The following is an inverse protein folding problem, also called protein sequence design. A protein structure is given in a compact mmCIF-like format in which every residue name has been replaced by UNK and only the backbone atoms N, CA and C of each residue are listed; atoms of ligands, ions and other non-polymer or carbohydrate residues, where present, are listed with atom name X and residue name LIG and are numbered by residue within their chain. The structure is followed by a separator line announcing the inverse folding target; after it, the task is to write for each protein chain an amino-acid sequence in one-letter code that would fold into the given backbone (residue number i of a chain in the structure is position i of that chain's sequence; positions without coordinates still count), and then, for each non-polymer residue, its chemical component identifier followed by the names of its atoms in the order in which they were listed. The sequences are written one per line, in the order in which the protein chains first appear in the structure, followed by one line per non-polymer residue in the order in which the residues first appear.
data_IF_507255851595
#
_entry.id   IF_507255851595
#
_cell.length_a   1.000
_cell.length_b   1.000
_cell.length_c   1.000
_cell.angle_alpha   90.00
_cell.angle_beta   90.00
_cell.angle_gamma   90.00
#
_symmetry.space_group_name_H-M   'P 1'
#
loop_
_entity.id
_entity.type
_entity.pdbx_description
1 polymer ?
#
# COMPACT_ATOMS: atom_id res chain seq x y z
N UNK A 1 17.82 26.30 7.00
CA UNK A 1 17.48 26.05 5.41
C UNK A 1 15.71 25.54 5.49
N UNK A 2 15.67 25.83 4.18
CA UNK A 2 14.28 25.51 4.13
C UNK A 2 13.59 24.00 4.83
N UNK A 3 13.14 23.81 5.33
CA UNK A 3 12.63 22.12 6.50
C UNK A 3 11.51 21.75 5.67
N UNK A 4 11.06 21.97 4.54
CA UNK A 4 9.98 21.53 3.44
C UNK A 4 9.93 19.93 3.65
N UNK A 5 9.08 19.83 4.80
CA UNK A 5 9.50 18.28 4.79
C UNK A 5 8.24 17.64 3.48
N UNK A 6 8.56 16.69 2.82
CA UNK A 6 8.37 15.81 1.86
C UNK A 6 7.01 16.05 1.37
N UNK A 7 5.77 16.60 1.60
CA UNK A 7 4.44 16.69 1.21
C UNK A 7 3.96 15.60 0.85
N UNK A 8 4.73 15.11 -0.40
CA UNK A 8 4.17 13.66 -1.31
C UNK A 8 4.65 12.53 -0.39
N UNK A 9 5.77 11.90 -0.02
CA UNK A 9 5.73 11.42 0.60
C UNK A 9 4.88 11.16 2.20
N UNK A 10 4.93 12.24 2.77
CA UNK A 10 3.70 12.37 3.74
C UNK A 10 2.33 11.98 3.94
N UNK A 11 1.95 12.59 2.23
CA UNK A 11 0.78 11.98 1.61
C UNK A 11 0.68 10.23 1.36
N UNK A 12 1.95 9.87 0.69
CA UNK A 12 1.73 8.64 0.78
C UNK A 12 2.00 7.47 1.51
N UNK A 13 2.79 8.13 2.84
CA UNK A 13 2.55 7.57 4.12
C UNK A 13 1.15 7.31 4.84
N UNK A 14 0.40 8.25 4.76
CA UNK A 14 -1.16 8.58 5.44
C UNK A 14 -2.16 7.31 4.52
N UNK A 15 -1.89 7.79 2.97
CA UNK A 15 -2.68 6.97 2.61
C UNK A 15 -2.32 5.41 2.57
N UNK A 16 -1.03 5.03 2.68
CA UNK A 16 -0.27 3.84 2.69
C UNK A 16 -1.50 3.28 4.23
N UNK A 17 -1.25 3.91 5.49
CA UNK A 17 -1.25 3.91 6.44
C UNK A 17 -3.11 3.15 6.80
N UNK A 18 -3.90 4.29 5.82
CA UNK A 18 -5.23 3.90 6.00
C UNK A 18 -5.22 3.10 5.30
N UNK A 19 -4.82 2.57 3.91
CA UNK A 19 -4.90 0.94 3.12
C UNK A 19 -4.76 -0.11 4.46
N UNK A 20 -3.80 -0.18 5.03
CA UNK A 20 -3.25 -1.08 6.02
C UNK A 20 -4.46 -1.16 6.90
N UNK A 21 -4.50 -0.25 7.35
CA UNK A 21 -5.87 -0.35 8.17
C UNK A 21 -7.47 -0.75 7.98
N UNK A 22 -7.71 -0.35 6.82
CA UNK A 22 -8.44 -0.74 5.92
C UNK A 22 -8.63 -2.58 5.76
N UNK A 23 -7.63 -3.25 5.39
CA UNK A 23 -7.19 -4.28 5.64
C UNK A 23 -7.42 -5.15 6.93
N UNK A 24 -6.73 -4.53 7.85
CA UNK A 24 -6.55 -4.86 9.45
C UNK A 24 -8.45 -4.88 9.47
N UNK A 25 -9.11 -4.03 8.88
CA UNK A 25 -10.52 -4.39 9.76
C UNK A 25 -11.13 -5.17 8.61
N UNK A 26 -10.85 -6.04 7.50
CA UNK A 26 -11.02 -7.35 7.53
C UNK A 26 -10.83 -8.22 8.29
N UNK A 27 -9.90 -8.24 8.67
CA UNK A 27 -9.49 -9.14 10.00
C UNK A 27 -10.22 -9.00 10.86
N UNK A 28 -10.54 -7.79 11.91
CA UNK A 28 -11.84 -7.63 13.05
C UNK A 28 -12.85 -7.70 12.89
N UNK A 29 -13.27 -7.46 11.52
CA UNK A 29 -15.14 -7.00 11.16
C UNK A 29 -15.72 -8.52 10.18
N UNK A 30 -14.42 -9.22 10.07
CA UNK A 30 -14.97 -10.30 9.06
C UNK A 30 -15.41 -10.47 7.98
N UNK A 31 -16.26 -11.41 7.65
CA UNK A 31 -16.35 -11.32 6.49
C UNK A 31 -17.63 -10.38 5.14
N UNK A 32 -18.27 -9.69 6.49
CA UNK A 32 -19.10 -8.55 5.73
C UNK A 32 -18.26 -7.13 4.90
N UNK A 33 -16.76 -7.15 5.77
CA UNK A 33 -16.10 -6.39 5.05
C UNK A 33 -15.30 -6.96 4.43
N UNK A 34 -14.84 -7.82 4.05
CA UNK A 34 -13.99 -9.24 2.87
C UNK A 34 -14.94 -8.21 1.65
N UNK A 35 -16.54 -8.55 1.88
CA UNK A 35 -17.78 -8.79 0.84
C UNK A 35 -17.91 -6.94 0.82
N UNK A 36 -17.49 -6.15 1.54
CA UNK A 36 -18.16 -5.04 1.08
C UNK A 36 -16.25 -4.01 0.49
N UNK A 37 -15.52 -4.86 1.02
CA UNK A 37 -14.17 -3.98 -0.03
C UNK A 37 -14.04 -4.50 -1.25
N UNK A 38 -15.05 -5.77 -1.40
CA UNK A 38 -15.46 -6.46 -2.93
C UNK A 38 -13.63 -7.76 -3.00
N UNK A 39 -13.14 -8.50 -1.64
CA UNK A 39 -12.45 -9.19 -1.87
C UNK A 39 -13.40 -10.67 -2.65
N UNK A 40 -14.02 -10.31 -2.98
CA UNK A 40 -15.19 -11.53 -3.58
C UNK A 40 -15.30 -12.30 -2.13
N UNK A 41 -16.65 -13.40 -2.75
CA UNK A 41 -17.60 -14.31 -1.75
C UNK A 41 -16.26 -15.63 -1.37
N UNK A 42 -15.55 -16.08 -2.29
CA UNK A 42 -14.62 -17.00 -1.45
C UNK A 42 -14.07 -16.98 -0.64
N UNK A 43 -13.65 -15.71 -0.69
CA UNK A 43 -12.96 -14.73 0.80
C UNK A 43 -13.40 -14.79 2.06
N UNK A 44 -14.63 -14.17 1.67
CA UNK A 44 -15.92 -13.90 3.07
C UNK A 44 -16.52 -15.13 3.37
N UNK A 45 -16.26 -16.35 2.50
CA UNK A 45 -17.25 -17.55 3.10
C UNK A 45 -16.04 -18.35 4.06
N UNK A 46 -14.84 -18.11 3.20
CA UNK A 46 -13.72 -18.85 4.02
C UNK A 46 -13.51 -18.06 5.45
N UNK A 47 -13.37 -16.55 5.56
CA UNK A 47 -13.32 -15.95 6.94
C UNK A 47 -14.53 -16.62 7.94
N UNK A 48 -15.94 -16.29 7.19
CA UNK A 48 -17.26 -16.96 8.14
C UNK A 48 -16.81 -18.03 8.59
N UNK A 49 -16.60 -19.08 8.01
CA UNK A 49 -16.06 -20.49 8.31
C UNK A 49 -14.66 -20.83 9.28
N UNK A 50 -14.35 -19.37 9.67
CA UNK A 50 -13.16 -19.54 10.93
C UNK A 50 -11.66 -20.17 9.57
N UNK A 51 -11.34 -20.13 8.68
CA UNK A 51 -10.38 -20.52 8.27
C UNK A 51 -9.58 -19.60 8.51
N UNK A 52 -7.90 -20.24 8.50
CA UNK A 52 -6.97 -19.04 8.86
C UNK A 52 -6.30 -18.63 7.51
N UNK A 53 -6.55 -19.15 6.47
CA UNK A 53 -5.98 -18.49 5.22
C UNK A 53 -6.56 -16.80 4.91
N UNK A 54 -7.80 -16.42 4.94
CA UNK A 54 -7.88 -14.91 5.11
C UNK A 54 -7.11 -13.88 5.75
N UNK A 55 -7.09 -14.73 6.91
CA UNK A 55 -6.31 -13.89 8.22
C UNK A 55 -5.18 -13.51 7.93
N UNK A 56 -4.39 -14.76 7.60
CA UNK A 56 -3.26 -15.11 7.57
C UNK A 56 -2.53 -13.66 6.52
N UNK A 57 -3.26 -13.80 5.07
CA UNK A 57 -2.79 -13.27 3.65
C UNK A 57 -3.31 -11.78 3.78
N UNK A 58 -4.43 -11.37 5.07
CA UNK A 58 -4.72 -10.27 5.27
C UNK A 58 -3.77 -9.66 6.05
N UNK A 59 -3.14 -10.09 6.87
CA UNK A 59 -1.77 -9.64 8.00
C UNK A 59 -0.76 -9.46 7.08
N UNK A 60 -0.95 -10.09 6.10
CA UNK A 60 1.13 -9.83 5.18
C UNK A 60 0.46 -8.60 5.11
N UNK A 61 -0.57 -8.47 4.01
CA UNK A 61 -0.42 -7.14 3.81
C UNK A 61 -1.07 -6.15 4.58
N UNK A 62 -1.36 -6.07 5.51
CA UNK A 62 -1.13 -5.24 6.62
C UNK A 62 0.52 -4.91 6.91
N UNK A 63 0.95 -5.64 6.90
CA UNK A 63 2.58 -5.42 7.80
C UNK A 63 2.97 -5.08 6.69
N UNK A 64 2.78 -5.29 5.10
CA UNK A 64 3.58 -4.70 4.19
C UNK A 64 3.57 -3.43 3.91
N UNK A 65 2.11 -2.97 3.69
CA UNK A 65 1.33 -1.49 3.85
C UNK A 65 2.19 -0.53 4.98
N UNK A 66 2.11 -0.73 6.16
CA UNK A 66 2.75 -0.46 7.14
C UNK A 66 4.32 0.24 7.28
N UNK A 67 5.35 -1.31 6.56
CA UNK A 67 6.30 -1.09 6.66
C UNK A 67 6.50 0.31 5.40
N UNK A 68 5.25 -0.11 4.01
CA UNK A 68 5.66 0.98 3.25
C UNK A 68 5.69 2.44 3.60
N UNK A 69 4.60 2.49 4.43
CA UNK A 69 4.27 4.00 5.47
C UNK A 69 5.26 4.40 6.17
N UNK A 70 6.18 3.30 6.66
CA UNK A 70 7.09 3.93 7.34
C UNK A 70 8.81 4.26 6.39
N UNK A 71 8.80 3.51 5.61
CA UNK A 71 9.76 3.79 4.46
C UNK A 71 9.20 5.63 3.71
N UNK A 72 8.13 5.64 3.33
CA UNK A 72 7.23 7.09 3.05
C UNK A 72 7.66 8.07 4.17
N UNK A 73 7.42 7.46 5.66
CA UNK A 73 7.87 8.90 6.67
C UNK A 73 9.55 8.96 6.52
N UNK A 74 10.00 8.13 6.53
CA UNK A 74 11.65 8.07 6.31
C UNK A 74 11.88 8.89 5.48
N UNK A 75 11.59 8.57 4.21
CA UNK A 75 12.04 9.88 2.97
C UNK A 75 11.36 10.88 3.29
N UNK A 76 10.31 11.26 4.15
CA UNK A 76 9.49 12.32 4.24
C UNK A 76 10.98 13.12 5.81
N UNK A 77 11.51 12.55 6.05
CA UNK A 77 12.47 12.67 7.36
C UNK A 77 11.58 12.95 8.15
N UNK A 78 10.72 12.53 8.68
CA UNK A 78 9.68 12.14 9.88
C UNK A 78 10.31 11.19 10.56
N UNK A 79 11.11 10.36 10.38
CA UNK A 79 11.53 9.51 11.52
C UNK A 79 13.17 9.27 11.07
N UNK A 80 13.73 8.13 11.78
CA UNK A 80 15.07 8.35 11.43
C UNK A 80 15.64 7.48 9.49
N UNK A 81 16.13 7.52 9.40
CA UNK A 81 16.71 7.12 8.02
C UNK A 81 16.76 5.03 8.08
N UNK A 82 15.38 4.73 7.13
CA UNK A 82 15.59 3.42 7.02
C UNK A 82 17.02 2.76 6.06
N UNK A 83 17.06 1.53 6.18
CA UNK A 83 18.29 0.48 4.89
C UNK A 83 17.48 0.68 3.70
N UNK A 84 18.66 1.16 2.58
CA UNK A 84 18.31 1.08 1.50
C UNK A 84 17.41 1.74 0.50
N UNK A 85 16.69 3.47 1.69
CA UNK A 85 15.60 3.84 1.64
C UNK A 85 15.45 4.44 0.14
N UNK A 86 16.22 4.91 -0.67
CA UNK A 86 15.89 5.55 -1.71
C UNK A 86 15.98 4.26 -3.28
N UNK A 87 16.44 3.06 -3.00
CA UNK A 87 15.70 1.88 -3.55
C UNK A 87 14.17 1.42 -3.45
N UNK A 88 13.90 1.26 -2.24
CA UNK A 88 12.87 0.75 -1.53
C UNK A 88 11.51 1.63 -1.80
N UNK A 89 11.58 3.18 -1.91
CA UNK A 89 10.56 4.00 -2.35
C UNK A 89 10.69 4.02 -4.17
N UNK A 90 11.45 3.61 -4.46
CA UNK A 90 11.31 3.32 -6.30
C UNK A 90 10.65 2.61 -6.42
N UNK A 91 10.94 0.59 -5.68
CA UNK A 91 10.36 -0.43 -6.09
C UNK A 91 8.60 -0.35 -5.80
N UNK A 92 8.70 0.54 -4.43
CA UNK A 92 6.97 0.95 -4.04
C UNK A 92 6.19 1.16 -4.70
N UNK A 93 7.07 2.74 -5.64
CA UNK A 93 5.99 3.29 -6.61
C UNK A 93 5.85 2.67 -7.71
N UNK A 94 7.13 2.04 -8.16
CA UNK A 94 6.79 0.91 -9.42
C UNK A 94 6.02 0.17 -9.13
N UNK A 95 5.75 -0.74 -8.10
CA UNK A 95 4.99 -2.28 -7.92
C UNK A 95 3.70 -1.15 -7.46
N UNK A 96 3.46 -0.66 -7.02
CA UNK A 96 1.62 0.56 -6.82
C UNK A 96 1.51 0.79 -8.69
N UNK A 97 2.36 1.39 -9.51
CA UNK A 97 1.99 1.89 -10.57
C UNK A 97 1.51 0.81 -11.41
N UNK A 98 2.43 -0.53 -11.76
CA UNK A 98 2.34 -1.33 -12.29
C UNK A 98 1.16 -1.93 -11.70
N UNK A 99 0.45 -2.33 -10.82
CA UNK A 99 -0.36 -2.70 -9.96
C UNK A 99 -1.86 -2.13 -10.82
N UNK A 100 -1.84 -0.72 -10.32
CA UNK A 100 -2.71 0.34 -11.12
C UNK A 100 -2.91 -0.23 -12.49
N UNK A 101 -2.09 0.06 -13.49
CA UNK A 101 -2.20 0.03 -14.96
C UNK A 101 -2.75 -1.35 -15.23
N UNK A 102 -1.55 -2.57 -14.57
CA UNK A 102 -2.01 -3.93 -14.71
C UNK A 102 -2.96 -4.65 -14.47
N UNK A 103 -3.95 -4.19 -13.56
CA UNK A 103 -4.69 -4.45 -13.52
C UNK A 103 -5.60 -5.87 -14.29
N UNK A 104 -6.15 -5.85 -15.59
CA UNK A 104 -6.73 -6.09 -16.43
C UNK A 104 -6.08 -7.63 -16.71
N UNK A 105 -4.67 -7.55 -16.63
CA UNK A 105 -4.11 -8.97 -16.42
C UNK A 105 -3.97 -10.04 -14.99
N UNK A 106 -4.86 -9.04 -13.40
CA UNK A 106 -4.28 -9.67 -12.45
C UNK A 106 -5.37 -10.05 -12.10
N UNK A 107 -7.18 -9.95 -12.74
CA UNK A 107 -8.34 -10.50 -12.84
C UNK A 107 -8.07 -12.00 -13.14
N UNK A 108 -7.83 -12.83 -13.48
CA UNK A 108 -7.81 -13.97 -13.80
C UNK A 108 -7.01 -14.70 -12.64
N UNK A 109 -6.66 -14.39 -11.68
CA UNK A 109 -5.34 -14.94 -10.79
C UNK A 109 -6.58 -14.83 -9.88
N UNK A 110 -7.55 -13.75 -9.62
CA UNK A 110 -8.17 -13.70 -8.34
C UNK A 110 -9.91 -13.53 -9.16
N UNK A 111 -10.25 -14.85 -9.17
CA UNK A 111 -11.78 -15.01 -9.68
C UNK A 111 -12.37 -14.47 -8.59
N UNK A 112 -13.40 -13.80 -8.39
CA UNK A 112 -14.50 -13.54 -7.43
C UNK A 112 -14.33 -11.95 -6.66
N UNK A 113 -13.34 -11.79 -6.89
CA UNK A 113 -12.82 -9.88 -7.11
C UNK A 113 -14.08 -8.88 -7.94
N UNK A 114 -15.00 -8.00 -7.60
CA UNK A 114 -15.85 -7.05 -7.72
C UNK A 114 -15.05 -6.27 -8.99
N UNK A 115 -15.89 -5.99 -10.44
CA UNK A 115 -15.31 -4.84 -10.74
C UNK A 115 -15.09 -3.59 -10.41
N UNK A 116 -16.21 -3.27 -9.21
CA UNK A 116 -15.93 -2.44 -8.58
C UNK A 116 -14.22 -2.35 -8.21
N UNK A 117 -14.16 -2.99 -6.70
CA UNK A 117 -12.95 -3.31 -6.46
C UNK A 117 -11.56 -3.30 -7.45
N UNK A 118 -11.52 -3.81 -8.53
CA UNK A 118 -10.61 -3.94 -9.19
C UNK A 118 -10.85 -1.94 -10.08
N UNK A 119 -11.58 -1.36 -10.28
CA UNK A 119 -11.43 0.20 -10.85
C UNK A 119 -11.11 1.02 -9.38
N UNK A 120 -11.86 0.82 -8.51
CA UNK A 120 -11.28 1.65 -6.97
C UNK A 120 -10.18 1.20 -6.46
N UNK A 121 -10.14 0.04 -6.07
CA UNK A 121 -8.41 -0.17 -5.77
C UNK A 121 -7.54 0.23 -6.96
N UNK A 122 -7.11 0.32 -8.05
CA UNK A 122 -6.53 0.47 -8.76
C UNK A 122 -6.00 2.06 -8.81
N UNK A 123 -7.44 2.76 -8.72
CA UNK A 123 -7.43 4.18 -8.68
C UNK A 123 -6.65 4.87 -7.44
N UNK A 124 -6.90 3.60 -6.04
CA UNK A 124 -5.90 4.03 -5.17
C UNK A 124 -4.65 4.20 -5.42
N UNK A 125 -4.06 2.80 -5.98
CA UNK A 125 -2.72 2.43 -5.61
C UNK A 125 -2.61 3.46 -7.09
N UNK A 126 -3.02 3.84 -8.01
CA UNK A 126 -2.36 4.99 -8.75
C UNK A 126 -1.91 5.82 -8.29
N UNK A 127 -2.82 7.17 -7.50
CA UNK A 127 -2.42 8.15 -6.50
C UNK A 127 -1.29 7.46 -5.43
N UNK A 128 -1.24 6.32 -4.84
CA UNK A 128 -0.60 6.44 -3.73
C UNK A 128 0.83 6.44 -4.42
N UNK A 129 0.76 5.45 -5.41
CA UNK A 129 2.35 5.41 -6.21
C UNK A 129 2.95 6.53 -7.31
N UNK A 130 1.89 7.61 -7.59
CA UNK A 130 2.27 8.69 -8.06
C UNK A 130 2.56 9.72 -6.87
N UNK A 131 2.35 9.70 -5.74
CA UNK A 131 2.90 10.14 -4.46
C UNK A 131 3.63 9.74 -4.06
N UNK A 132 4.33 8.53 -4.10
CA UNK A 132 5.72 7.36 -3.73
C UNK A 132 6.55 8.17 -4.94
N UNK A 133 6.31 7.95 -6.50
CA UNK A 133 7.09 8.42 -7.43
C UNK A 133 7.54 10.03 -6.87
N UNK A 134 6.58 10.95 -7.26
CA UNK A 134 6.92 12.01 -7.11
C UNK A 134 7.53 12.73 -5.94
N UNK A 135 7.51 12.34 -4.95
CA UNK A 135 8.01 12.31 -3.91
C UNK A 135 9.46 12.19 -3.53
N UNK A 136 9.27 10.84 -4.47
CA UNK A 136 11.22 10.18 -4.26
C UNK A 136 12.05 10.54 -5.14
N UNK A 137 10.97 11.35 -6.37
CA UNK A 137 11.99 12.39 -7.32
C UNK A 137 12.25 13.59 -6.80
N UNK A 138 11.25 14.13 -6.19
CA UNK A 138 11.71 15.79 -5.19
C UNK A 138 12.65 15.81 -4.27
N UNK A 139 12.70 14.50 -3.30
CA UNK A 139 13.64 14.36 -2.35
C UNK A 139 15.26 13.44 -3.12
N UNK A 140 15.06 13.60 -4.50
CA UNK A 140 16.23 12.73 -5.26
C UNK A 140 17.72 13.17 -4.79
N UNK A 141 18.20 13.91 -4.33
CA UNK A 141 19.37 14.50 -3.67
C UNK A 141 19.37 14.21 -2.36
N UNK A 142 18.99 14.15 -1.59
CA UNK A 142 19.49 13.78 -0.46
C UNK A 142 18.94 12.71 0.13
N UNK A 143 18.07 11.50 -0.70
CA UNK A 143 17.88 10.31 -0.10
C UNK A 143 19.19 9.81 -1.00
N UNK A 144 20.49 10.02 -1.45
CA UNK A 144 21.77 9.86 -1.71
C UNK A 144 22.68 9.86 -0.90
N UNK A 145 22.75 10.34 0.13
CA UNK A 145 23.62 10.62 1.18
C UNK A 145 23.37 9.84 2.13
N UNK A 146 24.16 8.93 2.21
CA UNK A 146 24.44 7.94 3.69
C UNK A 146 25.25 9.20 4.51
N UNK A 147 24.75 10.10 4.81
CA UNK A 147 24.83 10.87 6.46
C UNK A 147 25.44 9.48 7.70
N UNK A 148 26.33 9.16 7.66
CA UNK A 148 26.86 8.55 8.80
C UNK A 148 27.43 9.55 9.83
#
# INVERSE_FOLDING_TARGET
MPTDKNKYLMAAAISTTIAALAHLGCIIFGADWYRFLGAGEQMAQLAENGYWYPTVVTSVLVAVLLLWSLYALSGAGLIKRLPLLRLVLCAIASILLIRAVGFVYLIPFFPGNSLTFWLVSSGICLVMGAFYAVGTYKAWPVLKINRY
#
